data_IF_784611376164
#
_entry.id   IF_784611376164
#
_cell.length_a   1.000
_cell.length_b   1.000
_cell.length_c   1.000
_cell.angle_alpha   90.00
_cell.angle_beta   90.00
_cell.angle_gamma   90.00
#
_symmetry.space_group_name_H-M   'P 1'
#
loop_
_entity.id
_entity.type
_entity.pdbx_description
1 polymer ?
#
# COMPACT_ATOMS: atom_id res chain seq x y z
N UNK A 1 -13.43 -2.42 11.17
CA UNK A 1 -12.13 -1.76 10.92
C UNK A 1 -12.08 -0.65 10.58
N UNK A 2 -11.38 0.11 10.59
CA UNK A 2 -11.34 1.34 9.79
C UNK A 2 -10.20 1.49 9.10
N UNK A 3 -10.38 2.63 8.00
CA UNK A 3 -8.88 2.79 7.37
C UNK A 3 -7.89 3.37 8.06
N UNK A 4 -8.23 4.17 8.84
CA UNK A 4 -6.68 4.41 9.89
C UNK A 4 -6.28 3.17 10.71
N UNK A 5 -7.10 2.68 11.31
CA UNK A 5 -6.90 1.31 11.88
C UNK A 5 -5.71 0.18 10.68
N UNK A 6 -6.50 -0.05 9.91
CA UNK A 6 -5.64 -0.54 8.55
C UNK A 6 -4.21 -0.27 8.18
N UNK A 7 -4.36 1.45 8.05
CA UNK A 7 -3.14 1.86 7.58
C UNK A 7 -2.09 2.28 8.91
N UNK A 8 -2.33 2.30 10.35
CA UNK A 8 -1.54 1.77 11.36
C UNK A 8 -1.04 0.98 11.71
N UNK A 9 -1.92 -0.43 11.24
CA UNK A 9 -1.23 -2.06 11.32
C UNK A 9 -0.33 -2.06 10.11
N UNK A 10 -0.59 -1.16 8.77
CA UNK A 10 0.84 -1.33 7.73
C UNK A 10 1.88 -0.59 8.51
N UNK A 11 2.01 0.36 8.99
CA UNK A 11 3.08 1.40 9.09
C UNK A 11 3.75 0.88 10.49
N UNK A 12 2.97 -0.10 11.45
CA UNK A 12 3.51 -1.04 12.27
C UNK A 12 4.44 -2.21 11.36
N UNK A 13 3.77 -2.91 10.63
CA UNK A 13 4.40 -4.02 10.02
C UNK A 13 5.71 -3.41 8.94
N UNK A 14 5.51 -2.54 8.67
CA UNK A 14 6.78 -1.93 7.21
C UNK A 14 8.05 -1.61 8.82
N UNK A 15 7.59 -0.67 9.77
CA UNK A 15 8.50 -0.44 10.84
C UNK A 15 8.97 -1.65 11.37
N UNK A 16 8.22 -3.18 11.65
CA UNK A 16 9.10 -4.02 11.97
C UNK A 16 10.13 -4.38 11.13
N UNK A 17 9.86 -4.54 9.74
CA UNK A 17 10.34 -5.00 8.50
C UNK A 17 12.14 -4.19 8.63
N UNK A 18 12.12 -2.97 8.79
CA UNK A 18 12.94 -1.90 8.92
C UNK A 18 13.56 -2.19 9.75
N UNK A 19 13.47 -2.29 11.77
CA UNK A 19 14.10 -2.86 12.51
C UNK A 19 14.86 -4.27 12.66
N UNK A 20 14.61 -5.10 11.58
CA UNK A 20 14.85 -6.15 11.90
C UNK A 20 15.13 -7.45 12.41
N UNK A 21 14.20 -7.11 13.24
CA UNK A 21 14.03 -7.82 14.99
C UNK A 21 13.17 -9.31 15.15
N UNK A 22 13.07 -9.51 13.82
CA UNK A 22 12.36 -11.12 13.55
C UNK A 22 12.57 -11.52 12.83
N UNK A 23 12.08 -12.68 12.03
CA UNK A 23 12.09 -13.31 10.84
C UNK A 23 11.57 -12.64 9.74
N UNK A 24 11.96 -12.55 8.98
CA UNK A 24 12.07 -11.35 7.68
C UNK A 24 10.80 -11.85 6.79
N UNK A 25 10.57 -13.19 6.44
CA UNK A 25 9.32 -14.14 6.08
C UNK A 25 8.30 -13.70 6.65
N UNK A 26 8.24 -14.06 8.01
CA UNK A 26 7.12 -13.54 8.74
C UNK A 26 6.85 -12.19 8.88
N UNK A 27 7.19 -11.18 9.15
CA UNK A 27 7.44 -9.55 8.77
C UNK A 27 6.62 -9.55 7.37
N UNK A 28 7.09 -10.27 6.47
CA UNK A 28 7.27 -9.70 4.92
C UNK A 28 4.94 -10.11 4.63
N UNK A 29 5.31 -11.19 5.33
CA UNK A 29 3.18 -12.06 5.23
C UNK A 29 2.80 -11.46 5.74
N UNK A 30 2.90 -10.33 7.39
CA UNK A 30 2.27 -9.68 8.17
C UNK A 30 2.21 -8.16 7.41
N UNK A 31 3.28 -7.73 6.73
CA UNK A 31 2.93 -6.45 6.00
C UNK A 31 2.76 -6.93 4.81
N UNK A 32 2.40 -8.32 4.15
CA UNK A 32 1.09 -8.37 2.86
C UNK A 32 -0.05 -8.24 3.57
N UNK A 33 -0.48 -9.16 4.67
CA UNK A 33 -1.21 -9.14 5.22
C UNK A 33 -2.48 -7.87 5.50
N UNK A 34 -1.27 -6.98 6.42
CA UNK A 34 -2.22 -5.57 6.20
C UNK A 34 -2.28 -4.67 4.83
N UNK A 35 -1.66 -4.91 3.96
CA UNK A 35 -1.91 -4.59 2.68
C UNK A 35 -3.21 -5.04 2.00
N UNK A 36 -3.28 -6.62 2.42
CA UNK A 36 -4.67 -7.15 1.58
C UNK A 36 -5.90 -6.74 2.46
N UNK A 37 -5.62 -6.13 3.86
CA UNK A 37 -6.96 -5.89 4.51
C UNK A 37 -6.90 -3.97 4.07
N UNK A 38 -5.99 -3.13 3.89
CA UNK A 38 -6.04 -1.94 3.36
C UNK A 38 -6.44 -1.79 2.42
N UNK A 39 -6.85 -3.07 1.40
CA UNK A 39 -6.94 -3.08 -0.20
C UNK A 39 -8.61 -3.14 -0.41
N UNK A 40 -9.12 -3.55 0.85
CA UNK A 40 -10.74 -3.72 1.31
C UNK A 40 -11.05 -2.18 1.01
N UNK A 41 -10.68 -1.49 1.43
CA UNK A 41 -11.09 -0.07 1.32
C UNK A 41 -10.85 0.63 -0.29
N UNK A 42 -11.95 1.62 -0.44
CA UNK A 42 -11.92 2.29 -1.60
C UNK A 42 -10.61 3.52 -1.64
N UNK A 43 -10.17 3.63 -2.68
CA UNK A 43 -9.13 4.34 -2.88
C UNK A 43 -9.24 5.28 -2.67
N UNK A 44 -9.83 6.08 -2.56
CA UNK A 44 -10.55 7.44 -2.32
C UNK A 44 -9.43 7.44 -0.64
N UNK A 45 -10.34 6.61 0.21
CA UNK A 45 -10.12 6.56 1.76
C UNK A 45 -8.51 6.52 2.05
N UNK A 46 -8.38 5.35 1.18
CA UNK A 46 -6.49 5.19 1.22
C UNK A 46 -5.62 6.40 1.20
N UNK A 47 -5.98 6.55 -0.14
CA UNK A 47 -5.09 8.00 -0.65
C UNK A 47 -5.46 9.09 0.66
N UNK A 48 -6.59 9.45 0.83
CA UNK A 48 -6.66 10.38 2.05
C UNK A 48 -5.78 10.35 3.69
N UNK A 49 -6.00 8.79 3.64
CA UNK A 49 -5.60 8.15 4.90
C UNK A 49 -3.91 8.38 4.86
N UNK A 50 -3.52 8.49 3.53
CA UNK A 50 -1.68 8.17 3.52
C UNK A 50 -1.38 9.79 3.40
N UNK A 51 -2.74 10.56 2.91
CA UNK A 51 -2.13 11.81 2.67
C UNK A 51 -1.56 12.72 3.66
N UNK A 52 -3.15 12.35 4.58
CA UNK A 52 -2.92 13.16 6.16
C UNK A 52 -2.04 12.25 7.04
N UNK A 53 -1.30 11.08 6.97
CA UNK A 53 -0.37 10.31 7.67
C UNK A 53 1.09 11.44 7.74
N UNK A 54 2.10 11.25 8.88
CA UNK A 54 2.67 11.57 8.84
C UNK A 54 4.10 10.90 8.28
N UNK A 55 3.69 9.76 7.57
CA UNK A 55 4.25 9.18 6.16
C UNK A 55 4.60 9.92 5.12
N UNK A 56 5.64 9.58 4.38
CA UNK A 56 5.69 9.99 2.92
C UNK A 56 4.79 9.38 2.26
N UNK A 57 3.44 9.95 1.96
CA UNK A 57 2.07 9.38 0.91
C UNK A 57 2.48 8.71 -0.31
N UNK A 58 3.03 9.08 -1.13
CA UNK A 58 3.36 8.94 -2.34
C UNK A 58 4.05 7.38 -2.32
N UNK A 59 5.46 7.70 -1.23
CA UNK A 59 6.13 6.70 -1.27
C UNK A 59 5.16 5.34 -0.79
N UNK A 60 4.90 5.30 0.26
CA UNK A 60 4.21 4.34 0.79
C UNK A 60 3.17 3.74 0.04
N UNK A 61 2.39 4.66 -1.06
CA UNK A 61 1.42 4.43 -1.42
C UNK A 61 2.01 3.56 -2.63
N UNK A 62 3.25 3.74 -3.58
CA UNK A 62 4.09 2.79 -4.47
C UNK A 62 4.48 1.57 -3.64
N UNK A 63 4.81 1.59 -2.34
CA UNK A 63 5.34 0.34 -1.76
C UNK A 63 3.91 -0.56 -1.75
N UNK A 64 2.48 -0.41 -1.10
CA UNK A 64 1.81 -0.54 -0.88
C UNK A 64 1.48 -1.49 -2.35
N UNK A 65 1.69 -0.90 -3.31
CA UNK A 65 1.48 -1.24 -5.12
C UNK A 65 2.34 -2.23 -5.71
N UNK A 66 3.74 -1.80 -4.78
CA UNK A 66 4.75 -3.04 -5.26
C UNK A 66 4.50 -4.32 -4.44
N UNK A 67 4.65 -4.40 -2.82
CA UNK A 67 4.43 -5.40 -2.11
C UNK A 67 2.69 -6.43 -2.55
N UNK A 68 1.90 -5.39 -2.45
CA UNK A 68 0.35 -5.81 -3.15
C UNK A 68 0.49 -6.83 -4.22
N UNK A 69 1.17 -6.58 -4.78
CA UNK A 69 1.04 -7.03 -5.99
C UNK A 69 1.94 -8.58 -6.22
N UNK A 70 2.61 -9.09 -5.04
CA UNK A 70 3.19 -10.52 -4.81
C UNK A 70 1.93 -11.25 -4.29
N UNK A 71 0.64 -10.34 -3.91
CA UNK A 71 -0.63 -11.22 -3.41
C UNK A 71 -1.38 -12.12 -4.59
N UNK A 72 -1.45 -11.38 -5.77
CA UNK A 72 -2.21 -11.84 -6.72
C UNK A 72 -3.50 -11.50 -7.01
N UNK A 73 -4.44 -12.62 -7.24
CA UNK A 73 -5.31 -12.58 -7.10
C UNK A 73 -6.55 -11.25 -7.33
N UNK A 74 -7.90 -11.43 -6.44
CA UNK A 74 -8.54 -10.00 -6.71
C UNK A 74 -7.67 -8.41 -6.62
N UNK A 75 -6.61 -9.04 -5.31
CA UNK A 75 -5.95 -7.20 -4.91
C UNK A 75 -5.06 -6.77 -5.95
N UNK A 76 -4.93 -7.34 -7.26
CA UNK A 76 -4.52 -6.93 -8.59
C UNK A 76 -5.50 -6.04 -9.15
N UNK A 77 -6.97 -6.47 -9.19
CA UNK A 77 -7.65 -5.13 -9.19
C UNK A 77 -7.97 -4.10 -8.47
N UNK A 78 -8.14 -4.46 -7.63
CA UNK A 78 -8.07 -3.05 -6.44
C UNK A 78 -6.81 -2.36 -6.27
N UNK A 79 -5.29 -2.65 -6.77
CA UNK A 79 -4.29 -2.41 -7.32
C UNK A 79 -4.48 -1.24 -8.30
N UNK A 80 -4.98 -1.69 -9.18
CA UNK A 80 -5.12 -1.16 -10.35
C UNK A 80 -6.54 0.11 -9.98
N UNK A 81 -7.43 -0.07 -9.57
CA UNK A 81 -8.38 0.94 -8.77
C UNK A 81 -7.32 1.99 -8.18
N UNK A 82 -6.66 1.59 -7.34
CA UNK A 82 -5.90 2.85 -6.40
C UNK A 82 -4.69 3.49 -7.37
N UNK A 83 -4.26 2.77 -8.50
CA UNK A 83 -3.39 3.46 -9.22
C UNK A 83 -3.71 4.84 -9.99
N UNK A 84 -5.29 4.08 -10.76
CA UNK A 84 -5.91 4.70 -12.09
C UNK A 84 -7.00 6.44 -10.80
N UNK A 85 -7.06 5.81 -9.53
CA UNK A 85 -7.73 7.04 -8.64
C UNK A 85 -6.38 8.30 -8.61
N UNK A 86 -4.95 7.64 -8.09
CA UNK A 86 -4.11 8.55 -8.31
C UNK A 86 -3.66 8.92 -9.17
N UNK A 87 -3.78 8.16 -10.19
CA UNK A 87 -3.37 9.37 -11.66
C UNK A 87 -4.37 10.31 -11.95
N UNK A 88 -5.78 9.64 -12.11
CA UNK A 88 -6.51 10.57 -12.02
C UNK A 88 -6.49 11.96 -10.89
N UNK A 89 -6.57 11.79 -9.55
CA UNK A 89 -6.45 12.89 -8.60
C UNK A 89 -5.23 13.33 -8.11
N UNK A 90 -4.16 12.76 -8.28
CA UNK A 90 -2.89 13.22 -7.54
C UNK A 90 -1.60 13.74 -8.05
N UNK A 91 -1.90 12.71 -9.64
CA UNK A 91 -0.84 13.13 -10.93
C UNK A 91 -0.12 14.58 -10.65
N UNK A 92 -0.71 15.45 -10.57
CA UNK A 92 -0.19 16.77 -11.10
C UNK A 92 0.43 17.01 -9.24
N UNK A 93 -0.16 16.86 -8.59
CA UNK A 93 1.07 17.30 -7.52
C UNK A 93 1.83 16.44 -7.20
N UNK A 94 1.85 15.30 -7.23
CA UNK A 94 2.73 13.83 -6.91
C UNK A 94 3.63 13.75 -7.98
N UNK A 95 3.14 13.21 -9.17
CA UNK A 95 3.70 12.77 -10.07
C UNK A 95 2.85 11.04 -10.67
N UNK A 96 2.58 10.48 -11.62
CA UNK A 96 2.48 9.45 -11.66
C UNK A 96 2.70 8.14 -11.23
N UNK A 97 1.56 7.27 -10.77
CA UNK A 97 1.94 5.92 -10.41
C UNK A 97 1.97 4.89 -11.31
N UNK A 98 2.31 3.69 -11.64
CA UNK A 98 2.13 2.81 -12.58
C UNK A 98 2.58 1.22 -11.95
N UNK A 99 1.58 0.14 -12.33
CA UNK A 99 1.98 -1.08 -11.43
C UNK A 99 3.54 -1.41 -12.04
N UNK A 100 4.31 -2.24 -11.47
CA UNK A 100 5.36 -2.56 -11.86
C UNK A 100 5.70 -3.70 -12.81
N UNK A 101 6.14 -3.63 -13.70
CA UNK A 101 5.98 -4.46 -15.00
C UNK A 101 6.78 -6.03 -14.29
N UNK A 102 6.15 -6.61 -13.94
CA UNK A 102 6.76 -8.24 -13.90
C UNK A 102 8.12 -8.30 -14.94
N UNK A 103 9.07 -8.20 -14.63
CA UNK A 103 10.02 -8.77 -15.40
C UNK A 103 10.24 -10.32 -15.55
N UNK A 104 9.70 -10.66 -17.17
CA UNK A 104 9.85 -12.15 -17.34
C UNK A 104 10.47 -12.91 -17.54
#
# INVERSE_FOLDING_TARGET
>A
MDVQTAWRNLVLSAADLENGGGDVAVLTATAQAAISLLLEFEPEAIVAQAMASEQPGKAYIRWIIFEGMKLGGPEMARLSALVEYWNANMAQAHGDLALPVRAA
#
